data_IF_344343688408
#
_entry.id   IF_344343688408
#
_cell.length_a   1.000
_cell.length_b   1.000
_cell.length_c   1.000
_cell.angle_alpha   90.00
_cell.angle_beta   90.00
_cell.angle_gamma   90.00
#
_symmetry.space_group_name_H-M   'P 1'
#
loop_
_entity.id
_entity.type
_entity.pdbx_description
1 polymer ?
#
# COMPACT_ATOMS: atom_id res chain seq x y z
N UNK A 1 50.02 8.50 -18.40
CA UNK A 1 49.66 9.15 -17.96
C UNK A 1 48.20 9.97 -18.17
N UNK A 2 47.87 10.32 -19.32
CA UNK A 2 46.53 11.02 -20.07
C UNK A 2 45.32 9.56 -20.03
N UNK A 3 45.77 8.39 -20.93
CA UNK A 3 44.92 7.06 -21.03
C UNK A 3 44.84 6.41 -19.69
N UNK A 4 45.80 6.22 -18.76
CA UNK A 4 45.95 5.48 -17.37
C UNK A 4 44.53 6.60 -16.61
N UNK A 5 44.79 7.58 -16.03
CA UNK A 5 44.01 8.66 -16.17
C UNK A 5 42.27 8.42 -16.07
N UNK A 6 42.16 8.20 -17.45
CA UNK A 6 40.95 7.71 -18.35
C UNK A 6 40.25 6.66 -18.35
N UNK A 7 41.23 5.73 -18.02
CA UNK A 7 40.75 4.26 -17.79
C UNK A 7 40.11 4.63 -15.99
N UNK A 8 40.91 4.73 -14.90
CA UNK A 8 40.98 5.03 -13.55
C UNK A 8 39.48 5.65 -13.32
N UNK A 9 38.92 6.76 -14.15
CA UNK A 9 37.83 7.22 -14.02
C UNK A 9 37.04 6.45 -14.55
N UNK A 10 36.82 5.99 -15.58
CA UNK A 10 36.09 4.58 -15.75
C UNK A 10 35.77 3.86 -15.19
N UNK A 11 36.37 3.23 -14.61
CA UNK A 11 36.39 2.06 -13.55
C UNK A 11 35.89 2.86 -12.80
N UNK A 12 35.74 3.65 -11.70
CA UNK A 12 35.57 4.21 -10.91
C UNK A 12 34.05 4.55 -10.85
N UNK A 13 33.53 4.77 -12.16
CA UNK A 13 32.00 5.20 -13.08
C UNK A 13 31.59 3.84 -12.83
N UNK A 14 31.85 2.70 -13.12
CA UNK A 14 31.46 1.45 -13.40
C UNK A 14 31.28 0.58 -11.77
N UNK A 15 32.26 0.98 -11.26
CA UNK A 15 32.02 0.99 -9.70
C UNK A 15 30.98 1.59 -9.20
N UNK A 16 30.45 2.74 -9.58
CA UNK A 16 29.80 3.23 -8.46
C UNK A 16 28.24 3.09 -9.08
N UNK A 17 28.34 2.44 -10.56
CA UNK A 17 26.99 1.93 -11.36
C UNK A 17 26.49 0.55 -10.89
N UNK A 18 27.22 0.07 -10.53
CA UNK A 18 27.06 -1.38 -10.01
C UNK A 18 26.74 -1.12 -8.45
N UNK A 19 27.27 -0.84 -7.91
CA UNK A 19 26.91 -0.04 -6.13
C UNK A 19 25.49 0.24 -6.46
N UNK A 20 25.08 1.45 -7.16
CA UNK A 20 23.56 1.91 -7.70
C UNK A 20 22.53 1.00 -7.50
N UNK A 21 23.05 0.00 -8.83
CA UNK A 21 22.35 -0.83 -9.44
C UNK A 21 21.69 -2.26 -8.04
N UNK A 22 22.67 -2.68 -7.88
CA UNK A 22 22.76 -3.21 -6.27
C UNK A 22 21.61 -2.54 -5.16
N UNK A 23 21.88 -1.58 -5.10
CA UNK A 23 21.15 -0.58 -3.64
C UNK A 23 20.11 -0.38 -4.39
N UNK A 24 19.52 0.32 -5.86
CA UNK A 24 17.77 0.28 -6.08
C UNK A 24 17.26 -1.31 -6.22
N UNK A 25 17.91 -2.28 -6.22
CA UNK A 25 17.43 -3.60 -6.67
C UNK A 25 17.15 -4.53 -5.08
N UNK A 26 18.35 -4.08 -4.30
CA UNK A 26 18.10 -4.10 -2.79
C UNK A 26 16.62 -4.53 -1.83
N UNK A 27 15.71 -3.76 -2.29
CA UNK A 27 14.64 -3.62 -1.94
C UNK A 27 13.32 -3.77 -2.69
N UNK A 28 12.20 -4.21 -2.28
CA UNK A 28 11.09 -3.94 -3.25
C UNK A 28 10.01 -2.55 -2.66
N UNK A 29 10.63 -1.97 -0.64
CA UNK A 29 10.13 -1.44 -0.19
C UNK A 29 10.01 0.23 -1.39
N UNK A 30 9.21 0.77 -1.72
CA UNK A 30 9.27 1.93 -2.57
C UNK A 30 9.47 3.16 -1.63
N UNK A 31 9.43 3.29 -0.70
CA UNK A 31 9.97 4.63 0.37
C UNK A 31 11.63 4.86 0.00
N UNK A 32 12.41 3.45 0.74
CA UNK A 32 13.43 3.00 1.02
C UNK A 32 14.03 3.06 -0.78
N UNK A 33 13.64 2.84 -1.50
CA UNK A 33 14.23 3.15 -3.07
C UNK A 33 13.96 4.93 -3.77
N UNK A 34 13.03 5.34 -3.10
CA UNK A 34 13.03 6.75 -3.60
C UNK A 34 14.03 7.65 -2.34
N UNK A 35 14.07 7.37 -1.45
CA UNK A 35 15.71 7.66 -0.35
C UNK A 35 16.45 7.88 -1.07
N UNK A 36 16.91 6.08 -1.66
CA UNK A 36 18.07 6.37 -2.06
C UNK A 36 18.78 6.75 -3.30
N UNK A 37 17.58 6.85 -4.41
CA UNK A 37 17.56 7.61 -5.42
C UNK A 37 18.02 9.08 -5.11
N UNK A 38 16.99 9.88 -4.67
CA UNK A 38 17.18 11.46 -3.89
C UNK A 38 18.80 10.93 -3.44
N UNK A 39 18.66 10.31 -2.31
CA UNK A 39 21.05 10.59 -2.00
C UNK A 39 21.66 10.36 -3.09
N UNK A 40 21.46 9.44 -3.67
CA UNK A 40 22.56 9.54 -4.66
C UNK A 40 22.83 10.86 -6.12
N UNK A 41 21.17 11.35 -5.82
CA UNK A 41 21.35 12.68 -6.82
C UNK A 41 22.12 13.80 -5.88
N UNK A 42 21.73 13.59 -5.01
CA UNK A 42 22.13 14.94 -4.02
C UNK A 42 23.44 14.78 -3.99
N UNK A 43 24.09 13.67 -3.86
CA UNK A 43 25.87 13.97 -4.18
C UNK A 43 26.62 14.16 -5.31
N UNK A 44 25.57 14.20 -6.22
CA UNK A 44 26.28 14.25 -7.34
C UNK A 44 25.92 15.71 -8.04
N UNK A 45 24.52 16.35 -7.62
CA UNK A 45 24.10 18.07 -7.88
C UNK A 45 24.01 18.13 -6.41
N UNK A 46 24.54 19.56 -6.42
CA UNK A 46 24.64 20.77 -5.60
C UNK A 46 23.44 21.72 -6.00
N UNK A 47 22.34 21.71 -5.53
CA UNK A 47 20.41 22.30 -6.02
C UNK A 47 20.40 22.61 -4.64
N UNK A 48 19.30 24.27 -4.55
CA UNK A 48 18.65 24.55 -3.26
C UNK A 48 17.73 23.19 -2.93
N UNK A 49 17.14 22.68 -4.10
CA UNK A 49 16.01 22.11 -3.44
C UNK A 49 15.62 20.52 -4.51
N UNK A 50 15.89 19.21 -4.41
CA UNK A 50 14.93 18.32 -5.09
C UNK A 50 13.72 17.75 -4.32
N UNK A 51 12.94 17.48 -5.59
CA UNK A 51 11.82 16.82 -5.69
C UNK A 51 11.20 15.78 -6.34
N UNK A 52 11.11 14.57 -5.96
CA UNK A 52 10.05 13.11 -6.51
C UNK A 52 8.98 13.18 -6.55
N UNK A 53 8.68 13.42 -7.51
CA UNK A 53 7.00 13.39 -7.91
C UNK A 53 6.71 12.43 -8.69
N UNK A 54 5.63 11.27 -7.92
CA UNK A 54 5.68 10.27 -8.41
C UNK A 54 3.48 10.05 -9.07
N UNK A 55 3.57 10.10 -10.07
CA UNK A 55 2.00 9.93 -10.90
C UNK A 55 1.10 8.56 -9.94
N UNK A 56 -0.22 9.41 -9.51
CA UNK A 56 -1.16 8.66 -9.26
C UNK A 56 -1.96 8.15 -10.18
N UNK A 57 -1.93 6.99 -10.36
CA UNK A 57 -2.66 6.26 -11.41
C UNK A 57 -4.10 6.11 -11.40
N UNK A 58 -4.71 6.67 -10.38
CA UNK A 58 -6.46 6.69 -10.08
C UNK A 58 -6.92 8.48 -10.67
N UNK A 59 -6.19 9.17 -10.06
CA UNK A 59 -6.51 10.71 -10.57
C UNK A 59 -5.74 11.32 -11.14
N UNK A 60 -4.69 10.96 -12.14
CA UNK A 60 -3.79 11.04 -13.07
C UNK A 60 -2.72 12.62 -13.07
N UNK A 61 -3.13 12.56 -11.10
CA UNK A 61 -2.20 13.75 -10.87
C UNK A 61 -0.62 13.50 -10.08
N UNK A 62 0.03 14.64 -10.18
CA UNK A 62 1.27 14.22 -9.42
C UNK A 62 1.27 14.52 -8.08
N UNK A 63 2.08 14.09 -6.94
CA UNK A 63 2.07 13.88 -5.58
C UNK A 63 3.22 14.27 -5.36
N UNK A 64 3.65 15.38 -4.80
CA UNK A 64 5.68 14.74 -4.03
C UNK A 64 5.71 13.87 -3.53
N UNK A 65 6.26 13.10 -3.79
CA UNK A 65 6.85 11.48 -2.49
C UNK A 65 8.04 11.76 -1.90
N UNK A 66 8.63 12.83 -2.44
CA UNK A 66 10.00 13.15 -1.47
C UNK A 66 10.43 14.50 -1.86
N UNK A 67 11.01 15.03 -1.16
CA UNK A 67 11.42 16.17 -1.43
C UNK A 67 12.53 16.19 -0.27
N UNK A 68 14.25 16.65 -0.81
CA UNK A 68 15.10 17.73 -0.22
C UNK A 68 15.59 18.86 -0.48
N UNK A 69 16.22 19.83 0.61
CA UNK A 69 16.39 21.04 0.70
C UNK A 69 15.67 21.78 1.34
N UNK A 70 15.23 22.98 1.04
CA UNK A 70 14.73 24.11 1.99
C UNK A 70 13.35 24.46 2.30
N UNK A 71 12.15 23.16 1.85
CA UNK A 71 10.71 23.60 1.65
C UNK A 71 9.98 22.32 1.96
N UNK A 72 10.52 21.73 3.10
CA UNK A 72 9.77 19.89 2.87
C UNK A 72 8.23 19.93 3.28
N UNK A 73 8.12 20.33 5.00
CA UNK A 73 6.49 20.36 5.02
C UNK A 73 5.62 21.11 4.41
N UNK A 74 5.71 21.97 3.40
CA UNK A 74 4.41 22.11 2.34
C UNK A 74 4.40 21.87 1.42
N UNK A 75 5.03 20.55 0.89
CA UNK A 75 5.00 19.99 -0.26
C UNK A 75 4.37 18.70 -0.33
N UNK A 76 3.74 18.13 0.48
CA UNK A 76 3.33 16.71 0.78
C UNK A 76 1.79 17.00 0.22
N UNK A 77 0.78 18.05 0.75
CA UNK A 77 -0.59 18.07 0.12
C UNK A 77 -0.52 18.66 -0.96
N UNK A 78 0.27 18.77 -1.69
CA UNK A 78 0.59 19.89 -3.27
C UNK A 78 0.19 18.58 -4.33
N UNK A 79 -0.28 19.01 -5.16
CA UNK A 79 -0.83 18.20 -6.37
C UNK A 79 -1.10 18.95 -7.02
N UNK A 80 0.17 18.10 -8.75
CA UNK A 80 0.13 18.77 -9.90
C UNK A 80 -0.51 18.12 -11.31
N UNK A 81 -1.03 18.36 -11.90
CA UNK A 81 -1.96 17.91 -12.95
C UNK A 81 -1.00 17.47 -14.47
N UNK A 82 -1.11 16.29 -14.64
CA UNK A 82 -0.11 16.43 -16.04
C UNK A 82 -0.62 16.77 -17.03
N UNK A 83 0.53 17.49 -17.83
CA UNK A 83 0.61 18.61 -18.26
C UNK A 83 0.50 20.17 -17.66
N UNK A 84 0.70 20.29 -16.64
CA UNK A 84 0.90 21.47 -16.31
C UNK A 84 2.19 21.66 -15.69
N UNK A 85 2.70 22.98 -15.46
CA UNK A 85 4.10 22.85 -14.42
C UNK A 85 5.10 22.02 -15.60
N UNK A 86 6.67 22.21 -14.52
CA UNK A 86 7.25 21.49 -14.96
C UNK A 86 7.50 20.07 -14.97
N UNK A 87 6.86 19.20 -14.09
CA UNK A 87 6.75 17.61 -13.67
C UNK A 87 5.64 17.76 -14.31
N UNK A 88 4.73 18.18 -14.59
CA UNK A 88 3.23 17.75 -15.20
C UNK A 88 3.69 17.75 -16.82
N UNK A 89 4.18 19.03 -17.09
CA UNK A 89 5.32 18.47 -19.10
C UNK A 89 5.51 17.63 -18.89
N UNK A 90 6.87 17.37 -17.92
CA UNK A 90 8.24 16.41 -18.22
C UNK A 90 6.78 14.86 -18.35
N UNK A 91 5.86 14.76 -17.61
CA UNK A 91 5.59 13.32 -17.77
C UNK A 91 4.00 13.32 -18.66
N UNK A 92 3.95 13.99 -19.31
CA UNK A 92 3.06 14.00 -19.94
C UNK A 92 4.20 13.70 -21.59
N UNK A 93 5.32 14.54 -21.78
CA UNK A 93 5.64 14.25 -23.14
C UNK A 93 6.62 13.11 -22.86
N UNK A 94 7.37 12.48 -21.71
CA UNK A 94 8.44 11.46 -21.66
C UNK A 94 9.54 11.98 -22.18
N UNK A 95 10.17 13.79 -21.98
CA UNK A 95 11.21 14.35 -22.47
C UNK A 95 11.56 14.95 -21.17
N UNK A 96 13.32 15.30 -21.20
CA UNK A 96 13.59 15.86 -20.04
C UNK A 96 13.43 17.16 -20.07
N UNK A 97 13.22 18.21 -19.40
CA UNK A 97 12.98 19.69 -19.28
C UNK A 97 14.33 20.52 -18.89
N UNK A 98 14.98 21.28 -19.15
CA UNK A 98 15.78 22.40 -18.74
C UNK A 98 15.64 23.52 -19.00
N UNK A 99 15.08 24.27 -18.22
CA UNK A 99 14.59 25.64 -17.83
C UNK A 99 15.82 26.64 -17.25
N UNK A 100 17.05 26.65 -18.14
CA UNK A 100 18.01 28.00 -17.49
C UNK A 100 17.88 28.96 -16.91
N UNK A 101 16.35 29.75 -17.32
CA UNK A 101 16.30 31.12 -16.19
C UNK A 101 15.16 31.19 -16.38
N UNK A 102 14.17 30.93 -15.42
CA UNK A 102 12.47 30.50 -14.52
C UNK A 102 12.15 31.54 -15.17
N UNK A 103 12.34 32.49 -14.76
CA UNK A 103 11.31 33.95 -14.69
C UNK A 103 10.67 34.15 -16.33
N UNK A 104 10.82 33.30 -17.17
CA UNK A 104 9.87 34.24 -18.31
C UNK A 104 9.49 32.65 -19.28
N UNK A 105 10.26 31.38 -18.37
CA UNK A 105 9.07 30.58 -18.77
C UNK A 105 7.62 30.16 -17.99
N UNK A 106 6.67 29.98 -19.10
CA UNK A 106 4.74 29.68 -18.57
C UNK A 106 4.86 28.67 -18.03
N UNK A 107 5.84 27.38 -17.87
CA UNK A 107 5.40 26.25 -17.15
C UNK A 107 5.49 26.56 -15.64
N UNK A 108 6.62 27.32 -15.69
CA UNK A 108 7.12 27.53 -13.84
C UNK A 108 5.85 28.40 -13.56
N UNK A 109 5.21 29.02 -14.15
CA UNK A 109 4.13 30.30 -13.25
C UNK A 109 2.77 29.05 -12.46
N UNK A 110 2.78 28.39 -13.44
CA UNK A 110 2.15 26.86 -12.31
C UNK A 110 2.46 26.33 -11.85
N UNK A 111 4.05 25.92 -11.49
CA UNK A 111 4.35 24.97 -10.66
C UNK A 111 4.05 25.19 -9.29
N UNK A 112 3.33 24.20 -9.23
CA UNK A 112 2.42 24.09 -7.32
C UNK A 112 3.44 24.40 -6.53
N UNK A 113 4.67 23.92 -6.16
CA UNK A 113 6.01 23.92 -5.45
C UNK A 113 7.08 24.92 -5.94
N UNK A 114 7.20 25.82 -5.71
CA UNK A 114 8.67 26.21 -5.99
C UNK A 114 9.38 26.98 -4.35
N UNK A 115 10.92 26.66 -4.51
CA UNK A 115 11.41 28.02 -3.99
C UNK A 115 10.95 29.25 -4.00
N UNK A 116 11.14 30.16 -2.91
CA UNK A 116 10.91 31.80 -3.27
C UNK A 116 11.05 32.36 -4.44
N UNK A 117 12.15 31.82 -4.64
CA UNK A 117 13.09 32.53 -6.22
C UNK A 117 13.79 31.31 -6.64
N UNK A 118 13.18 30.83 -8.09
CA UNK A 118 13.54 29.55 -8.67
C UNK A 118 14.52 30.80 -9.79
N UNK A 119 15.46 30.15 -9.94
CA UNK A 119 16.28 30.64 -11.05
C UNK A 119 16.20 29.91 -12.58
N UNK A 120 16.57 28.96 -12.00
CA UNK A 120 16.47 27.37 -12.85
C UNK A 120 15.99 26.25 -12.45
N UNK A 121 15.72 25.29 -13.43
CA UNK A 121 15.21 24.23 -13.41
C UNK A 121 15.41 23.07 -13.83
N UNK A 122 15.78 21.64 -13.65
CA UNK A 122 15.74 20.82 -14.08
C UNK A 122 14.56 19.34 -14.15
N UNK A 123 14.68 18.83 -14.94
CA UNK A 123 12.84 17.99 -14.74
C UNK A 123 13.64 16.65 -15.67
N UNK A 124 13.20 15.43 -14.94
CA UNK A 124 13.79 14.04 -15.77
C UNK A 124 12.64 13.57 -15.49
N UNK A 125 12.14 12.70 -16.48
CA UNK A 125 11.02 11.91 -16.58
C UNK A 125 11.41 10.57 -15.76
N UNK A 126 10.75 9.95 -14.95
CA UNK A 126 11.12 8.71 -14.55
C UNK A 126 10.05 7.86 -15.22
N UNK A 127 11.05 7.33 -16.55
CA UNK A 127 10.24 6.69 -17.86
C UNK A 127 10.41 5.24 -17.54
N UNK A 128 9.14 4.24 -17.39
CA UNK A 128 9.34 2.68 -17.53
C UNK A 128 8.75 2.22 -18.28
N UNK A 129 8.88 1.03 -18.66
CA UNK A 129 8.72 0.15 -19.45
C UNK A 129 6.65 0.16 -20.04
N UNK A 130 6.14 0.60 -18.93
CA UNK A 130 4.69 0.85 -18.69
C UNK A 130 4.19 2.16 -19.59
N UNK A 131 5.28 2.86 -19.23
CA UNK A 131 4.87 4.62 -19.32
C UNK A 131 5.94 5.59 -18.13
N UNK A 132 5.65 6.87 -17.93
CA UNK A 132 5.87 7.38 -17.05
C UNK A 132 5.68 7.44 -15.74
N UNK A 133 6.04 7.15 -14.59
CA UNK A 133 5.91 6.65 -13.10
C UNK A 133 6.18 8.21 -12.32
N UNK A 134 6.50 9.10 -13.02
CA UNK A 134 6.68 10.59 -12.46
C UNK A 134 7.78 11.45 -12.78
N UNK A 135 8.20 12.17 -12.35
CA UNK A 135 9.24 13.20 -12.86
C UNK A 135 10.25 13.26 -11.16
N UNK A 136 11.35 13.61 -11.33
CA UNK A 136 12.01 14.36 -10.70
C UNK A 136 12.70 15.84 -11.03
N UNK A 137 12.47 16.73 -10.34
CA UNK A 137 12.78 18.07 -10.03
C UNK A 137 14.26 18.42 -9.27
N UNK A 138 14.35 19.16 -10.09
CA UNK A 138 16.21 19.79 -9.54
C UNK A 138 15.99 21.21 -9.51
N UNK A 139 16.00 22.34 -8.39
CA UNK A 139 15.71 23.69 -8.55
C UNK A 139 16.92 23.82 -8.27
N UNK A 140 17.47 25.23 -9.34
CA UNK A 140 18.74 25.99 -8.44
C UNK A 140 20.10 25.19 -8.47
N UNK A 141 20.30 24.04 -9.38
CA UNK A 141 21.44 23.39 -9.41
C UNK A 141 22.54 24.32 -9.59
N UNK A 142 23.73 24.13 -9.22
CA UNK A 142 24.88 24.55 -9.37
C UNK A 142 25.58 24.46 -11.36
N UNK A 143 25.29 25.88 -11.54
CA UNK A 143 25.54 25.76 -12.96
C UNK A 143 26.84 25.17 -13.75
N UNK A 144 27.69 25.33 -13.04
CA UNK A 144 29.48 24.42 -13.14
C UNK A 144 29.20 23.27 -13.08
N UNK A 145 28.42 22.62 -12.71
CA UNK A 145 28.18 21.46 -12.53
C UNK A 145 27.60 20.35 -13.23
N UNK A 146 26.92 20.93 -14.23
CA UNK A 146 25.61 21.10 -15.40
C UNK A 146 26.19 20.76 -16.65
N UNK A 147 27.18 19.67 -16.78
CA UNK A 147 27.91 19.42 -17.81
C UNK A 147 27.12 18.34 -18.54
N UNK A 148 27.27 17.70 -19.86
CA UNK A 148 26.15 17.03 -20.69
C UNK A 148 26.74 15.46 -19.88
N UNK A 149 27.92 15.65 -19.14
CA UNK A 149 28.15 14.06 -18.66
C UNK A 149 27.30 13.69 -17.01
N UNK A 150 27.05 14.80 -16.47
CA UNK A 150 26.15 14.79 -15.45
C UNK A 150 24.42 15.02 -15.69
N UNK A 151 23.95 15.53 -16.85
CA UNK A 151 22.84 15.22 -17.38
C UNK A 151 22.80 13.94 -17.74
N UNK A 152 23.46 13.13 -18.77
CA UNK A 152 23.72 11.31 -18.99
C UNK A 152 23.41 11.03 -17.73
N UNK A 153 24.46 10.74 -16.83
CA UNK A 153 24.41 10.67 -15.78
C UNK A 153 22.85 10.54 -14.94
N UNK A 154 22.65 11.83 -14.56
CA UNK A 154 21.26 11.87 -14.38
C UNK A 154 19.72 10.69 -15.23
N UNK A 155 20.40 11.06 -16.26
CA UNK A 155 19.52 10.11 -17.01
C UNK A 155 19.45 8.77 -16.94
N UNK A 156 20.50 8.72 -16.88
CA UNK A 156 20.81 6.71 -16.12
C UNK A 156 19.89 6.81 -15.12
N UNK A 157 20.63 7.96 -14.02
CA UNK A 157 19.82 7.06 -12.87
C UNK A 157 18.65 7.14 -12.68
N UNK A 158 17.25 8.59 -13.37
CA UNK A 158 16.06 8.51 -13.64
C UNK A 158 15.21 7.27 -14.10
N UNK A 159 16.39 6.49 -15.19
CA UNK A 159 15.61 4.73 -15.92
C UNK A 159 15.98 3.69 -14.91
N UNK A 160 17.07 4.00 -14.31
CA UNK A 160 17.60 2.75 -13.56
C UNK A 160 16.23 3.14 -11.89
N UNK A 161 15.81 4.17 -11.75
CA UNK A 161 15.30 4.50 -10.59
C UNK A 161 13.72 4.09 -11.00
N UNK A 162 13.39 4.44 -12.08
CA UNK A 162 12.12 4.23 -12.95
C UNK A 162 11.78 2.57 -13.04
N UNK A 163 12.65 1.60 -13.46
CA UNK A 163 12.59 0.64 -13.17
C UNK A 163 12.38 -0.04 -11.91
N UNK A 164 13.26 0.54 -10.90
CA UNK A 164 12.91 -0.01 -9.37
C UNK A 164 11.53 0.45 -8.92
N UNK A 165 11.18 1.52 -9.04
CA UNK A 165 9.52 1.83 -8.74
C UNK A 165 8.74 0.80 -9.73
N UNK A 166 8.70 0.36 -10.93
CA UNK A 166 7.97 -0.32 -11.61
C UNK A 166 8.24 -1.71 -10.69
N UNK A 167 9.08 -2.25 -10.71
CA UNK A 167 9.50 -3.67 -9.94
C UNK A 167 8.82 -3.44 -8.38
N UNK A 168 8.91 -2.72 -7.63
CA UNK A 168 8.32 -2.60 -6.53
C UNK A 168 6.42 -2.69 -6.73
N UNK A 169 5.89 -1.61 -7.85
CA UNK A 169 4.61 -1.70 -7.30
C UNK A 169 4.30 -2.93 -8.03
N UNK A 170 4.85 -3.45 -9.14
CA UNK A 170 4.09 -4.75 -9.54
C UNK A 170 4.39 -6.10 -8.38
N UNK A 171 5.84 -6.19 -7.56
CA UNK A 171 5.71 -6.90 -6.44
C UNK A 171 4.75 -6.53 -5.03
N UNK A 172 4.11 -5.25 -5.15
CA UNK A 172 3.29 -4.64 -4.42
C UNK A 172 1.87 -5.65 -4.10
N UNK A 173 1.51 -5.50 -6.04
CA UNK A 173 0.45 -6.04 -6.95
C UNK A 173 0.15 -7.40 -6.85
N UNK A 174 1.50 -8.01 -7.24
CA UNK A 174 1.38 -9.33 -6.88
C UNK A 174 0.89 -9.92 -5.50
N UNK A 175 1.78 -8.90 -4.05
CA UNK A 175 1.10 -9.15 -3.04
C UNK A 175 0.08 -9.16 -2.69
N UNK A 176 -0.72 -8.13 -2.86
CA UNK A 176 -2.17 -8.10 -3.15
C UNK A 176 -3.17 -8.77 -3.74
N UNK A 177 -2.74 -9.61 -5.03
CA UNK A 177 -3.79 -10.60 -5.50
C UNK A 177 -3.30 -11.78 -4.64
N UNK A 178 -2.15 -12.08 -3.99
CA UNK A 178 -1.93 -13.34 -2.92
C UNK A 178 -2.41 -12.91 -2.08
N UNK A 179 -2.44 -11.89 -1.22
CA UNK A 179 -3.56 -11.32 0.18
C UNK A 179 -4.88 -11.24 0.23
N UNK A 180 -5.54 -11.15 -0.64
CA UNK A 180 -7.37 -10.78 -0.17
C UNK A 180 -7.90 -12.41 -1.21
N UNK A 181 -9.50 -12.14 -0.90
CA UNK A 181 -10.40 -13.17 -1.25
C UNK A 181 -10.63 -13.00 -2.68
N UNK A 182 -10.64 -13.38 -3.78
CA UNK A 182 -11.14 -13.12 -4.90
C UNK A 182 -12.43 -12.76 -5.22
N UNK A 183 -13.68 -13.63 -4.32
CA UNK A 183 -14.80 -13.27 -3.85
C UNK A 183 -15.57 -12.38 -3.21
N UNK A 184 -14.65 -11.97 -1.76
CA UNK A 184 -14.94 -10.96 -0.96
C UNK A 184 -14.54 -9.67 -1.07
N UNK A 185 -12.87 -9.69 -1.42
CA UNK A 185 -12.11 -8.41 -1.42
C UNK A 185 -11.16 -8.15 0.10
N UNK A 186 -12.04 -8.85 0.98
CA UNK A 186 -11.19 -9.36 2.47
C UNK A 186 -10.08 -10.19 2.22
N UNK A 187 -8.98 -10.08 3.40
CA UNK A 187 -8.08 -10.81 3.67
C UNK A 187 -7.93 -12.28 3.38
N UNK A 188 -7.35 -12.92 3.06
CA UNK A 188 -6.97 -14.24 2.83
C UNK A 188 -6.50 -14.96 3.70
N UNK A 189 -7.15 -16.44 4.25
CA UNK A 189 -6.59 -17.18 5.07
C UNK A 189 -4.77 -17.13 5.36
N UNK A 190 -4.12 -16.70 4.40
CA UNK A 190 -2.39 -16.99 4.37
C UNK A 190 -2.02 -15.82 4.91
N UNK A 191 -2.92 -14.42 4.74
CA UNK A 191 -2.97 -13.18 5.12
C UNK A 191 -3.04 -13.14 6.74
N UNK A 192 -4.40 -13.50 7.34
CA UNK A 192 -4.53 -14.24 8.53
C UNK A 192 -2.92 -14.54 9.64
N UNK A 193 -2.53 -15.55 9.31
CA UNK A 193 -1.89 -16.76 9.68
C UNK A 193 -0.51 -15.22 9.97
N UNK A 194 -0.29 -14.99 8.90
CA UNK A 194 0.86 -13.35 8.73
C UNK A 194 0.43 -12.57 9.87
N UNK A 195 -0.34 -12.11 10.03
CA UNK A 195 -1.15 -10.86 10.85
C UNK A 195 -0.99 -11.39 12.12
N UNK A 196 -2.07 -12.08 12.44
CA UNK A 196 -2.33 -13.07 13.55
C UNK A 196 -0.85 -13.57 14.56
N UNK A 197 0.38 -13.62 14.02
CA UNK A 197 1.38 -13.84 14.30
C UNK A 197 2.19 -12.55 14.69
N UNK A 198 2.40 -11.57 13.80
CA UNK A 198 2.73 -10.37 14.46
C UNK A 198 1.85 -9.60 15.06
N UNK A 199 0.81 -9.44 15.36
CA UNK A 199 -0.22 -9.19 17.02
C UNK A 199 0.19 -10.03 17.67
N UNK A 200 0.06 -11.44 18.06
CA UNK A 200 0.61 -12.24 18.69
C UNK A 200 2.23 -11.81 19.82
N UNK A 201 3.17 -11.60 18.82
CA UNK A 201 4.34 -11.11 19.53
C UNK A 201 4.62 -9.73 19.68
N UNK A 202 3.48 -8.83 19.19
CA UNK A 202 3.19 -7.48 19.62
C UNK A 202 2.44 -7.40 21.15
N UNK A 203 1.53 -8.55 20.84
CA UNK A 203 0.94 -8.21 22.34
C UNK A 203 1.58 -9.13 23.52
N UNK A 204 2.75 -10.07 23.28
CA UNK A 204 3.96 -10.88 24.19
C UNK A 204 4.65 -9.50 24.21
N UNK A 205 4.98 -8.48 24.14
CA UNK A 205 5.84 -7.08 24.15
C UNK A 205 5.23 -6.13 24.87
N UNK A 206 3.55 -6.13 24.87
CA UNK A 206 3.11 -5.06 25.34
C UNK A 206 2.73 -5.46 26.66
N UNK A 207 2.18 -6.49 26.49
CA UNK A 207 1.06 -6.94 27.50
C UNK A 207 0.02 -6.77 27.17
N UNK A 208 -0.24 -6.36 26.02
CA UNK A 208 -1.80 -6.15 25.72
C UNK A 208 -2.59 -7.36 25.39
N UNK A 209 -3.78 -7.81 25.53
CA UNK A 209 -4.40 -8.65 24.68
C UNK A 209 -4.90 -8.99 23.27
N UNK A 210 -4.76 -9.76 22.44
CA UNK A 210 -5.15 -9.72 21.03
C UNK A 210 -6.78 -11.02 20.90
N UNK A 211 -7.76 -10.62 20.35
CA UNK A 211 -8.67 -11.64 20.30
C UNK A 211 -9.10 -12.14 19.21
N UNK A 212 -9.32 -12.84 18.82
CA UNK A 212 -10.02 -13.78 17.61
C UNK A 212 -11.34 -13.72 17.11
N UNK A 213 -12.45 -13.75 16.62
CA UNK A 213 -13.74 -13.90 15.95
C UNK A 213 -13.62 -15.04 14.76
N UNK A 214 -14.15 -15.91 15.00
CA UNK A 214 -14.36 -17.27 14.14
C UNK A 214 -15.13 -16.98 13.81
N UNK A 215 -16.15 -16.93 12.65
CA UNK A 215 -17.61 -16.96 11.95
C UNK A 215 -17.57 -17.93 11.15
N UNK A 216 -19.11 -18.39 11.25
CA UNK A 216 -19.57 -18.98 10.05
C UNK A 216 -20.91 -18.76 9.52
N UNK A 217 -21.35 -18.32 8.54
CA UNK A 217 -22.70 -17.86 7.98
C UNK A 217 -23.62 -19.38 8.43
N UNK A 218 -24.48 -18.83 8.79
CA UNK A 218 -25.59 -20.17 8.69
C UNK A 218 -26.43 -20.49 7.83
N UNK A 219 -26.39 -21.71 7.67
CA UNK A 219 -27.10 -22.66 6.42
C UNK A 219 -27.32 -21.43 5.10
N UNK A 220 -25.42 -21.28 4.92
CA UNK A 220 -25.09 -20.69 3.28
C UNK A 220 -25.17 -21.73 2.66
N UNK A 221 -25.44 -22.97 2.60
CA UNK A 221 -25.53 -24.00 1.88
C UNK A 221 -27.12 -23.80 1.35
N UNK A 222 -27.59 -23.98 2.19
CA UNK A 222 -29.54 -23.63 1.28
C UNK A 222 -29.55 -22.39 0.69
N UNK A 223 -28.73 -21.30 0.96
CA UNK A 223 -28.88 -20.36 0.37
C UNK A 223 -28.29 -20.62 -1.21
N UNK A 224 -27.24 -21.56 -1.71
CA UNK A 224 -26.68 -21.97 -3.11
C UNK A 224 -27.69 -23.01 -3.24
N UNK A 225 -28.55 -23.36 -2.54
CA UNK A 225 -29.18 -25.31 -3.12
C UNK A 225 -30.47 -24.41 -3.46
N UNK A 226 -31.04 -23.18 -2.95
CA UNK A 226 -32.25 -22.25 -3.24
C UNK A 226 -32.02 -21.37 -4.54
N UNK A 227 -31.11 -20.67 -4.58
CA UNK A 227 -30.70 -19.13 -5.19
C UNK A 227 -29.36 -19.73 -6.37
N UNK A 228 -29.03 -20.47 -6.05
CA UNK A 228 -27.75 -20.72 -7.40
C UNK A 228 -26.28 -20.29 -6.53
N UNK A 229 -25.40 -20.95 -6.93
CA UNK A 229 -23.69 -20.08 -6.68
C UNK A 229 -23.30 -18.69 -6.98
N UNK A 230 -24.34 -18.23 -8.09
CA UNK A 230 -23.98 -17.15 -7.95
C UNK A 230 -24.51 -16.20 -7.15
N UNK A 231 -25.58 -16.35 -6.84
CA UNK A 231 -26.20 -15.58 -5.66
C UNK A 231 -25.48 -15.57 -4.34
N UNK A 232 -25.49 -16.98 -3.74
CA UNK A 232 -24.26 -17.62 -2.84
C UNK A 232 -23.00 -16.63 -2.68
N UNK A 233 -22.15 -16.61 -4.06
CA UNK A 233 -21.15 -15.90 -3.94
C UNK A 233 -21.74 -14.02 -3.76
N UNK A 234 -22.04 -13.95 -4.21
CA UNK A 234 -22.99 -12.45 -4.13
C UNK A 234 -23.40 -11.92 -2.81
N UNK A 235 -24.00 -12.85 -1.86
CA UNK A 235 -24.54 -13.04 -0.20
C UNK A 235 -22.87 -12.92 0.29
N UNK A 236 -21.73 -13.57 0.25
CA UNK A 236 -20.46 -14.08 0.45
C UNK A 236 -19.92 -12.64 0.55
N UNK A 237 -19.84 -11.91 -0.59
CA UNK A 237 -19.04 -10.74 -1.01
C UNK A 237 -19.93 -9.35 -0.16
N UNK A 238 -21.16 -9.40 0.00
CA UNK A 238 -21.89 -8.33 0.69
C UNK A 238 -21.66 -8.74 1.84
N UNK A 239 -21.78 -9.53 2.60
CA UNK A 239 -21.55 -9.91 4.36
C UNK A 239 -19.82 -9.71 4.55
N UNK A 240 -19.17 -10.19 3.40
CA UNK A 240 -18.02 -10.06 3.89
C UNK A 240 -17.73 -8.10 4.31
N UNK A 241 -18.11 -7.32 3.11
CA UNK A 241 -18.58 -5.81 3.16
C UNK A 241 -18.99 -5.65 4.49
N UNK A 242 -20.05 -6.15 4.79
CA UNK A 242 -21.18 -5.74 5.85
C UNK A 242 -20.14 -5.70 7.10
N UNK A 243 -19.82 -6.96 7.31
CA UNK A 243 -18.53 -7.33 8.32
C UNK A 243 -17.21 -6.13 8.16
N UNK A 244 -16.71 -6.06 7.09
CA UNK A 244 -15.37 -4.98 6.95
C UNK A 244 -16.28 -3.49 8.08
N UNK A 245 -17.20 -3.03 7.60
CA UNK A 245 -17.99 -1.80 8.21
C UNK A 245 -18.28 -1.45 9.37
N UNK A 246 -18.31 -3.00 10.00
CA UNK A 246 -18.82 -3.16 11.31
C UNK A 246 -17.43 -2.94 12.21
N UNK A 247 -16.15 -3.39 11.60
CA UNK A 247 -14.94 -3.66 12.10
C UNK A 247 -14.64 -2.20 12.48
N UNK A 248 -13.76 -1.95 13.71
CA UNK A 248 -12.75 -0.62 14.04
C UNK A 248 -11.95 -0.77 13.39
N UNK A 249 -10.99 0.89 12.83
CA UNK A 249 -10.09 0.80 11.89
C UNK A 249 -8.85 0.40 12.39
N UNK A 250 -8.64 -0.04 13.41
CA UNK A 250 -7.73 -1.47 14.48
C UNK A 250 -7.93 -3.27 13.87
N UNK A 251 -9.16 -3.20 14.17
CA UNK A 251 -9.34 -4.75 13.55
C UNK A 251 -9.37 -4.91 12.06
N UNK A 252 -9.14 -6.47 12.01
CA UNK A 252 -8.73 -6.79 10.71
C UNK A 252 -9.70 -8.12 10.24
N UNK A 253 -10.57 -8.09 9.25
CA UNK A 253 -11.51 -9.06 8.62
C UNK A 253 -10.68 -9.58 7.72
N UNK A 254 -11.19 -11.19 8.05
CA UNK A 254 -10.33 -12.42 6.83
C UNK A 254 -12.01 -13.10 6.37
N UNK A 255 -11.51 -13.90 5.11
CA UNK A 255 -12.15 -14.44 4.49
C UNK A 255 -11.43 -16.05 4.83
N UNK A 256 -11.96 -16.92 5.84
CA UNK A 256 -11.13 -18.02 6.24
C UNK A 256 -10.91 -18.92 5.04
N UNK A 257 -12.08 -19.48 4.73
CA UNK A 257 -12.80 -20.09 3.50
C UNK A 257 -14.14 -20.78 3.91
N UNK A 258 -14.64 -20.90 2.53
CA UNK A 258 -16.16 -21.17 1.74
C UNK A 258 -16.92 -20.20 2.52
N UNK A 259 -17.54 -20.46 3.87
CA UNK A 259 -18.68 -19.60 4.25
C UNK A 259 -18.14 -18.96 5.60
N UNK A 260 -17.02 -19.26 5.69
CA UNK A 260 -16.15 -18.58 6.79
C UNK A 260 -15.37 -17.35 7.20
N UNK A 261 -15.72 -16.39 8.18
CA UNK A 261 -15.13 -15.39 8.34
C UNK A 261 -14.05 -15.40 9.44
N UNK A 262 -13.16 -14.85 9.66
CA UNK A 262 -12.17 -14.36 11.06
C UNK A 262 -12.46 -12.66 11.22
N UNK A 263 -12.33 -12.07 12.25
CA UNK A 263 -12.22 -10.94 12.58
C UNK A 263 -11.07 -11.05 14.24
N UNK A 264 -9.82 -10.53 12.98
CA UNK A 264 -9.06 -10.03 14.98
C UNK A 264 -9.08 -8.81 15.31
N UNK A 265 -8.61 -8.56 16.61
CA UNK A 265 -9.19 -7.28 17.66
C UNK A 265 -7.88 -7.66 18.13
N UNK A 266 -6.95 -6.61 17.47
CA UNK A 266 -5.54 -6.58 18.32
C UNK A 266 -6.01 -5.11 19.93
N UNK A 267 -6.02 -5.03 20.81
CA UNK A 267 -5.66 -4.76 21.95
C UNK A 267 -6.93 -4.81 22.43
N UNK A 268 -7.53 -6.00 22.15
CA UNK A 268 -9.16 -5.93 22.70
C UNK A 268 -9.34 -7.73 23.83
N UNK A 269 -9.60 -7.19 24.73
CA UNK A 269 -9.88 -8.86 26.22
C UNK A 269 -10.73 -8.99 25.68
N UNK A 270 -11.82 -10.43 25.94
CA UNK A 270 -12.32 -11.11 26.01
C UNK A 270 -13.73 -10.98 26.14
N UNK A 271 -13.86 -9.84 27.41
CA UNK A 271 -15.59 -8.95 27.50
C UNK A 271 -15.59 -8.32 25.77
N UNK A 272 -14.89 -7.29 26.39
CA UNK A 272 -14.77 -5.98 25.26
C UNK A 272 -14.91 -6.72 23.27
N UNK A 273 -13.93 -7.97 23.28
CA UNK A 273 -14.27 -9.15 22.32
C UNK A 273 -15.63 -9.60 21.75
N UNK A 274 -16.03 -10.11 23.24
CA UNK A 274 -17.88 -10.60 23.20
C UNK A 274 -18.90 -9.29 22.62
N UNK A 275 -18.72 -8.46 23.40
CA UNK A 275 -19.75 -7.19 22.94
C UNK A 275 -19.98 -6.80 21.68
N UNK A 276 -18.40 -7.06 21.38
CA UNK A 276 -18.12 -6.42 19.69
C UNK A 276 -18.87 -7.37 18.74
N UNK A 277 -18.23 -8.79 18.69
CA UNK A 277 -18.75 -9.45 18.24
C UNK A 277 -20.21 -9.93 18.41
N UNK A 278 -21.29 -9.90 19.56
CA UNK A 278 -22.51 -9.64 19.55
C UNK A 278 -23.10 -8.40 19.09
N UNK A 279 -22.58 -7.61 18.77
CA UNK A 279 -23.31 -6.05 18.30
C UNK A 279 -23.24 -6.35 16.77
N UNK A 280 -21.62 -6.89 16.63
CA UNK A 280 -21.41 -7.15 14.89
C UNK A 280 -22.66 -8.46 14.51
N UNK A 281 -22.62 -9.25 15.27
CA UNK A 281 -23.58 -10.73 14.40
C UNK A 281 -25.59 -9.61 14.82
N UNK A 282 -25.84 -9.17 15.43
CA UNK A 282 -26.85 -8.23 15.43
C UNK A 282 -26.87 -7.41 14.19
N UNK A 283 -26.13 -6.80 13.72
CA UNK A 283 -26.33 -5.97 12.75
C UNK A 283 -25.93 -6.68 11.45
N UNK A 284 -25.40 -7.91 11.40
CA UNK A 284 -25.40 -8.97 10.28
C UNK A 284 -26.95 -9.42 10.24
N UNK A 285 -27.24 -9.76 11.32
CA UNK A 285 -29.14 -10.25 11.30
C UNK A 285 -29.71 -9.26 10.65
N UNK A 286 -30.09 -8.17 11.49
CA UNK A 286 -30.98 -6.80 10.84
C UNK A 286 -30.75 -6.18 9.22
N UNK A 287 -29.38 -6.89 8.82
CA UNK A 287 -28.81 -6.55 7.32
C UNK A 287 -29.90 -7.06 6.65
N UNK A 288 -30.54 -6.16 5.59
CA UNK A 288 -31.31 -6.94 4.10
C UNK A 288 -30.27 -6.73 3.17
N UNK A 289 -29.73 -8.06 2.81
CA UNK A 289 -29.14 -8.05 1.31
C UNK A 289 -29.61 -7.66 0.21
N UNK A 290 -29.90 -6.87 -0.76
CA UNK A 290 -30.66 -6.62 -2.19
C UNK A 290 -29.67 -7.67 -2.72
N UNK A 291 -30.05 -8.02 -3.65
CA UNK A 291 -28.99 -9.46 -4.86
C UNK A 291 -29.17 -8.19 -6.17
N UNK A 292 -28.71 -9.01 -6.72
CA UNK A 292 -28.80 -8.10 -8.52
C UNK A 292 -29.75 -8.65 -9.16
N UNK A 293 -30.23 -9.71 -8.68
CA UNK A 293 -32.07 -10.53 -9.00
C UNK A 293 -32.87 -10.31 -8.37
N UNK A 294 -32.58 -9.17 -7.82
CA UNK A 294 -33.83 -8.69 -7.06
C UNK A 294 -34.19 -9.41 -5.93
N UNK A 295 -33.72 -10.24 -5.71
CA UNK A 295 -34.23 -11.09 -4.25
C UNK A 295 -33.14 -10.18 -2.82
N UNK A 296 -34.16 -10.14 -1.72
CA UNK A 296 -33.92 -10.10 -0.62
C UNK A 296 -33.72 -11.17 0.59
N UNK A 297 -32.25 -10.98 0.77
CA UNK A 297 -32.38 -12.16 1.60
C UNK A 297 -31.12 -11.70 2.98
N UNK A 298 -31.52 -12.41 4.21
CA UNK A 298 -31.03 -12.34 5.27
C UNK A 298 -30.21 -13.25 5.54
N UNK A 299 -29.20 -13.65 6.30
CA UNK A 299 -28.03 -14.45 6.75
C UNK A 299 -27.99 -13.79 8.61
N UNK A 300 -27.61 -14.98 9.12
CA UNK A 300 -26.92 -15.29 10.73
C UNK A 300 -25.74 -15.73 10.42
N UNK A 301 -25.14 -15.61 11.64
CA UNK A 301 -23.72 -16.55 12.01
C UNK A 301 -23.50 -16.93 13.36
N UNK A 302 -22.61 -18.05 13.27
CA UNK A 302 -22.24 -18.64 14.59
C UNK A 302 -21.11 -18.16 15.07
N UNK A 303 -20.65 -17.64 15.94
CA UNK A 303 -19.36 -16.92 16.24
C UNK A 303 -18.88 -17.77 17.66
N UNK A 304 -17.53 -17.96 17.31
CA UNK A 304 -16.58 -18.57 18.35
C UNK A 304 -15.62 -17.65 18.88
N UNK A 305 -15.01 -16.88 20.03
CA UNK A 305 -14.39 -16.01 20.42
C UNK A 305 -12.95 -16.84 21.11
N UNK A 306 -11.81 -16.43 20.74
CA UNK A 306 -10.60 -16.77 21.36
C UNK A 306 -10.16 -15.78 22.59
N UNK A 307 -9.39 -15.65 23.38
CA UNK A 307 -8.27 -14.34 23.40
C UNK A 307 -6.86 -14.61 24.18
N UNK A 308 -5.91 -14.21 23.67
CA UNK A 308 -4.55 -14.66 23.74
C UNK A 308 -4.56 -13.05 24.98
N UNK A 309 -3.29 -13.92 26.31
CA UNK A 309 -3.36 -15.03 26.47
C UNK A 309 -4.05 -16.14 26.56
N UNK A 310 -5.16 -15.66 27.63
CA UNK A 310 -5.90 -17.02 28.25
C UNK A 310 -6.22 -18.10 27.45
N UNK A 311 -6.66 -18.48 26.15
CA UNK A 311 -6.77 -19.58 25.32
C UNK A 311 -5.68 -19.79 24.30
N UNK A 312 -4.48 -19.24 24.99
CA UNK A 312 -3.09 -19.87 24.27
C UNK A 312 -2.17 -18.45 23.62
N UNK A 313 -1.36 -19.01 23.08
CA UNK A 313 -0.04 -17.72 22.74
C UNK A 313 0.86 -17.84 21.30
N UNK A 314 -0.28 -19.09 20.79
CA UNK A 314 0.49 -19.17 19.39
C UNK A 314 -1.20 -19.72 18.56
N UNK A 315 -0.13 -18.92 17.43
CA UNK A 315 -1.64 -19.21 16.26
C UNK A 315 -2.37 -20.65 16.15
N UNK A 316 -2.20 -21.41 16.21
CA UNK A 316 -3.04 -22.79 16.18
C UNK A 316 -3.96 -23.11 17.45
N UNK A 317 -3.21 -22.25 18.98
CA UNK A 317 -4.26 -22.43 20.07
C UNK A 317 -5.29 -21.28 19.79
N UNK A 318 -5.00 -20.06 19.70
CA UNK A 318 -6.15 -18.85 19.17
C UNK A 318 -7.18 -19.34 18.22
N UNK A 319 -7.00 -20.15 17.01
CA UNK A 319 -7.67 -20.05 15.62
C UNK A 319 -8.26 -21.59 16.38
N UNK A 320 -7.73 -22.35 16.73
CA UNK A 320 -8.19 -23.75 17.26
C UNK A 320 -9.47 -23.42 18.57
N UNK A 321 -9.34 -22.80 19.70
CA UNK A 321 -9.96 -22.40 20.46
C UNK A 321 -11.19 -21.46 20.02
N UNK A 322 -11.39 -20.71 19.21
CA UNK A 322 -12.46 -20.04 18.49
C UNK A 322 -13.17 -20.67 17.69
N UNK A 323 -12.69 -21.84 16.62
CA UNK A 323 -13.00 -22.73 15.81
C UNK A 323 -13.81 -23.33 16.25
N UNK A 324 -13.53 -24.09 17.55
CA UNK A 324 -14.18 -25.13 18.53
C UNK A 324 -15.43 -24.40 19.23
N UNK A 325 -15.44 -23.62 19.96
CA UNK A 325 -16.11 -22.48 20.49
C UNK A 325 -17.46 -22.05 19.59
N UNK A 326 -17.17 -21.73 17.84
CA UNK A 326 -18.21 -21.38 16.61
C UNK A 326 -18.64 -23.06 16.69
N UNK A 327 -18.05 -24.34 16.63
CA UNK A 327 -18.44 -25.15 16.06
C UNK A 327 -19.76 -25.73 17.07
N UNK A 328 -19.24 -25.13 18.66
CA UNK A 328 -20.31 -25.72 19.73
C UNK A 328 -22.03 -24.85 19.60
N UNK A 329 -21.60 -23.92 19.14
CA UNK A 329 -22.42 -22.80 18.93
C UNK A 329 -23.65 -23.24 17.78
N UNK A 330 -22.92 -23.38 16.65
CA UNK A 330 -23.54 -23.58 15.46
C UNK A 330 -24.92 -25.03 15.68
N UNK A 331 -24.53 -26.03 16.85
CA UNK A 331 -25.57 -26.96 16.84
C UNK A 331 -26.89 -26.56 17.75
N UNK A 332 -26.89 -25.23 18.23
CA UNK A 332 -27.61 -24.59 20.04
C UNK A 332 -28.48 -23.99 18.98
N UNK A 333 -28.80 -23.36 17.17
CA UNK A 333 -29.36 -22.83 16.63
C UNK A 333 -28.83 -21.53 15.88
N UNK A 334 -29.06 -21.01 14.94
CA UNK A 334 -28.70 -20.11 14.13
C UNK A 334 -28.24 -18.78 14.86
N UNK A 335 -27.15 -17.68 15.14
CA UNK A 335 -27.34 -16.81 15.19
C UNK A 335 -26.69 -15.99 16.92
N UNK A 336 -25.83 -17.19 17.41
CA UNK A 336 -25.12 -17.30 18.83
C UNK A 336 -23.84 -16.80 18.82
N UNK A 337 -23.07 -15.96 19.41
CA UNK A 337 -21.83 -16.31 20.23
C UNK A 337 -21.61 -16.74 21.00
N UNK A 338 -20.28 -17.41 21.32
CA UNK A 338 -20.06 -18.22 22.49
C UNK A 338 -18.14 -17.91 22.66
N UNK A 339 -18.32 -17.28 24.11
CA UNK A 339 -16.56 -16.76 24.26
C UNK A 339 -16.04 -17.75 25.45
N UNK A 340 -14.75 -17.56 26.28
CA UNK A 340 -14.28 -18.39 27.44
C UNK A 340 -15.59 -18.95 28.28
#
# INVERSE_FOLDING_TARGET
MKRETAERIALEDLHFFHQLARSLTSSFDLDTILRTILGHMERMVDAELWALLMLDERSNDLYYAIAAGGVQDDLRDLRVKVGEGVAGWVVQHGETLIVPESAEDPRLLNAGAKPSSVRSVIALPLLGRKGTHGAIEIFNPRAEQMTDYTIAFLHILADHAAIAIENARDVARIQQLTITDDTTGLYNVRHLYYILGRELDRSAKANSPVSLAFLDLDRFKLVNDVHGHLVGSELLARSGQRLQELCRKQDWCFRYGGDEFVILMPSTDAHCAFALATDMLQALLDTNFRMKNGSVLRISASVGLSTSPADGKTLHAIIGAADSRMYKVKGQGPGHVRGA
#
